data_IF_890496833394
#
_entry.id   IF_890496833394
#
_cell.length_a   1.000
_cell.length_b   1.000
_cell.length_c   1.000
_cell.angle_alpha   90.00
_cell.angle_beta   90.00
_cell.angle_gamma   90.00
#
_symmetry.space_group_name_H-M   'P 1'
#
loop_
_entity.id
_entity.type
_entity.pdbx_description
1 polymer ?
#
# COMPACT_ATOMS: atom_id res chain seq x y z
N UNK A 1 25.76 0.32 -18.75
CA UNK A 1 26.20 -1.02 -18.63
C UNK A 1 25.17 -1.55 -17.08
N UNK A 2 24.40 -2.19 -18.05
CA UNK A 2 22.91 -2.95 -17.11
C UNK A 2 23.88 -4.05 -16.30
N UNK A 3 23.50 -4.71 -15.12
CA UNK A 3 24.14 -5.30 -14.38
C UNK A 3 22.92 -6.07 -14.05
N UNK A 4 22.32 -6.84 -14.96
CA UNK A 4 21.70 -8.26 -14.65
C UNK A 4 22.31 -8.61 -13.37
N UNK A 5 21.44 -8.41 -12.35
CA UNK A 5 21.71 -9.09 -10.84
C UNK A 5 20.99 -10.42 -11.21
N UNK A 6 21.44 -11.58 -11.86
CA UNK A 6 20.50 -12.96 -11.74
C UNK A 6 19.98 -12.84 -9.95
N UNK A 7 18.53 -12.35 -10.32
CA UNK A 7 17.98 -12.94 -8.77
C UNK A 7 18.21 -14.75 -8.31
N UNK A 8 19.31 -14.74 -7.42
CA UNK A 8 19.79 -16.01 -6.68
C UNK A 8 18.08 -16.69 -6.22
N UNK A 9 17.88 -18.33 -6.87
CA UNK A 9 16.38 -18.43 -6.50
C UNK A 9 16.96 -19.05 -5.00
N UNK A 10 16.05 -18.21 -4.04
CA UNK A 10 16.11 -18.13 -2.84
C UNK A 10 15.68 -19.51 -2.49
N UNK A 11 15.32 -19.99 -1.20
CA UNK A 11 14.24 -20.96 -0.62
C UNK A 11 13.29 -20.43 -0.11
N UNK A 12 12.16 -21.14 -0.01
CA UNK A 12 10.91 -20.84 0.95
C UNK A 12 11.15 -20.10 2.69
N UNK A 13 11.74 -20.89 2.85
CA UNK A 13 12.56 -20.25 4.24
C UNK A 13 13.00 -19.25 4.39
N UNK A 14 13.70 -19.00 3.03
CA UNK A 14 14.82 -17.63 2.86
C UNK A 14 13.42 -16.46 2.58
N UNK A 15 12.71 -16.96 1.84
CA UNK A 15 11.54 -16.13 1.80
C UNK A 15 11.01 -15.40 3.13
N UNK A 16 10.55 -16.51 3.59
CA UNK A 16 9.70 -16.33 4.92
C UNK A 16 10.29 -15.35 6.01
N UNK A 17 11.86 -16.18 5.83
CA UNK A 17 12.91 -14.90 6.87
C UNK A 17 12.80 -13.41 6.32
N UNK A 18 12.73 -13.37 5.04
CA UNK A 18 13.25 -12.11 4.34
C UNK A 18 12.03 -11.20 4.65
N UNK A 19 11.08 -11.92 4.54
CA UNK A 19 9.45 -11.16 4.73
C UNK A 19 8.93 -10.54 6.01
N UNK A 20 9.66 -11.41 7.51
CA UNK A 20 9.64 -11.14 8.76
C UNK A 20 10.56 -10.08 9.13
N UNK A 21 11.99 -10.45 8.59
CA UNK A 21 13.00 -9.23 8.66
C UNK A 21 12.25 -7.90 7.87
N UNK A 22 12.05 -7.63 6.65
CA UNK A 22 11.16 -6.49 5.64
C UNK A 22 10.26 -5.89 6.91
N UNK A 23 9.59 -6.55 7.62
CA UNK A 23 8.55 -6.38 8.36
C UNK A 23 8.65 -5.73 9.44
N UNK A 24 9.79 -6.21 10.02
CA UNK A 24 10.33 -5.98 11.59
C UNK A 24 10.99 -4.34 11.38
N UNK A 25 12.00 -4.69 10.22
CA UNK A 25 12.25 -3.20 9.47
C UNK A 25 11.65 -2.08 9.41
N UNK A 26 10.76 -2.51 8.73
CA UNK A 26 9.72 -1.21 8.45
C UNK A 26 9.12 -0.67 9.73
N UNK A 27 8.58 -1.31 10.72
CA UNK A 27 8.07 -0.60 12.10
C UNK A 27 9.09 -0.36 12.33
N UNK A 28 10.31 -0.62 12.70
CA UNK A 28 11.61 0.47 13.21
C UNK A 28 11.66 1.12 12.57
N UNK A 29 11.25 1.94 11.47
CA UNK A 29 11.66 2.52 11.01
C UNK A 29 12.81 2.48 9.88
N UNK A 30 13.20 1.58 9.48
CA UNK A 30 14.96 1.10 8.38
C UNK A 30 14.40 0.67 7.35
N UNK A 31 13.65 1.89 6.88
CA UNK A 31 13.01 1.66 5.25
C UNK A 31 13.97 1.64 3.91
N UNK A 32 15.24 1.52 3.75
CA UNK A 32 16.20 1.52 2.83
C UNK A 32 16.24 0.02 3.10
N UNK A 33 16.81 -0.54 3.94
CA UNK A 33 17.24 -2.29 4.69
C UNK A 33 15.85 -2.82 4.78
N UNK A 34 14.46 -2.30 5.31
CA UNK A 34 12.80 -2.91 5.12
C UNK A 34 12.65 -3.35 3.40
N UNK A 35 13.40 -2.59 2.43
CA UNK A 35 12.98 -2.38 0.82
C UNK A 35 13.83 -3.91 0.39
N UNK A 36 15.27 -3.43 0.84
CA UNK A 36 16.11 -4.49 0.24
C UNK A 36 15.88 -6.07 1.12
N UNK A 37 15.36 -6.11 1.97
CA UNK A 37 14.99 -7.50 2.25
C UNK A 37 13.55 -7.81 1.65
N UNK A 38 12.70 -7.10 0.85
CA UNK A 38 11.85 -7.52 -0.17
C UNK A 38 11.90 -7.73 -1.16
N UNK A 39 12.62 -6.51 -2.03
CA UNK A 39 13.28 -6.72 -3.10
C UNK A 39 13.91 -8.11 -3.11
N UNK A 40 14.26 -8.97 -2.69
CA UNK A 40 15.10 -9.67 -2.75
C UNK A 40 14.43 -11.00 -2.67
N UNK A 41 12.73 -11.07 -2.60
CA UNK A 41 11.94 -12.11 -2.91
C UNK A 41 11.65 -12.39 -4.06
N UNK A 42 11.83 -13.16 -4.42
CA UNK A 42 11.55 -13.76 -6.24
C UNK A 42 10.03 -13.69 -6.63
N UNK A 43 9.03 -14.71 -6.02
CA UNK A 43 7.76 -14.52 -5.89
C UNK A 43 7.35 -12.77 -5.10
N UNK A 44 6.66 -12.14 -5.94
CA UNK A 44 6.37 -11.20 -5.49
C UNK A 44 4.84 -11.11 -5.84
N UNK A 45 4.08 -11.35 -4.54
CA UNK A 45 2.89 -11.17 -4.14
C UNK A 45 2.76 -9.58 -4.37
N UNK A 46 1.03 -9.51 -4.22
CA UNK A 46 0.44 -8.47 -3.22
C UNK A 46 0.97 -7.30 -1.92
N UNK A 47 1.16 -8.13 -1.27
CA UNK A 47 1.62 -7.83 0.22
C UNK A 47 3.02 -7.59 0.32
N UNK A 48 3.98 -8.41 -0.66
CA UNK A 48 5.59 -7.75 -1.28
C UNK A 48 5.56 -6.79 -1.72
N UNK A 49 5.16 -6.64 -2.99
CA UNK A 49 4.53 -4.79 -3.69
C UNK A 49 4.41 -4.10 -2.81
N UNK A 50 3.07 -4.31 -2.04
CA UNK A 50 2.37 -3.05 -0.80
C UNK A 50 3.73 -2.61 -0.09
N UNK A 51 4.60 -3.49 0.34
CA UNK A 51 5.55 -3.23 1.56
C UNK A 51 6.47 -2.56 0.81
N UNK A 52 7.02 -3.04 -0.22
CA UNK A 52 8.09 -2.04 -0.73
C UNK A 52 7.63 -0.59 -1.48
N UNK A 53 6.52 -0.32 -1.66
CA UNK A 53 5.65 0.38 -1.79
C UNK A 53 5.85 1.68 -0.71
N UNK A 54 5.64 0.79 0.76
CA UNK A 54 5.40 1.77 1.93
C UNK A 54 6.91 2.12 1.88
N UNK A 55 7.81 1.37 1.87
CA UNK A 55 9.08 1.82 1.78
C UNK A 55 9.35 2.76 1.13
N UNK A 56 8.91 2.83 0.15
CA UNK A 56 9.20 4.33 -0.78
C UNK A 56 8.24 4.94 -0.26
N UNK A 57 7.15 5.16 0.02
CA UNK A 57 6.43 6.34 0.62
C UNK A 57 6.68 7.13 1.98
N UNK A 58 7.69 6.11 2.47
CA UNK A 58 8.10 6.61 4.15
C UNK A 58 9.10 7.47 3.42
N UNK A 59 9.77 7.00 2.38
CA UNK A 59 11.20 7.94 1.84
C UNK A 59 11.00 8.95 0.76
N UNK A 60 9.49 9.43 0.48
CA UNK A 60 8.97 10.42 -0.33
C UNK A 60 9.20 9.97 -1.88
N UNK A 61 9.81 8.50 -2.29
CA UNK A 61 9.59 7.93 -4.08
C UNK A 61 8.17 7.85 -3.83
N UNK A 62 7.66 9.36 -4.32
CA UNK A 62 6.25 8.95 -4.58
C UNK A 62 6.02 8.15 -5.96
N UNK A 63 7.05 8.22 -7.12
CA UNK A 63 6.54 8.08 -8.37
C UNK A 63 7.13 6.51 -8.47
N UNK A 64 7.93 6.01 -7.71
CA UNK A 64 8.35 4.60 -7.52
C UNK A 64 6.58 3.75 -6.60
N UNK A 65 6.63 4.28 -5.83
CA UNK A 65 5.45 3.97 -4.76
C UNK A 65 4.24 3.78 -5.15
N UNK A 66 3.64 4.75 -6.26
CA UNK A 66 2.76 4.79 -7.18
C UNK A 66 2.96 3.14 -8.08
N UNK A 67 4.06 3.15 -8.74
CA UNK A 67 4.15 1.97 -9.39
C UNK A 67 4.10 0.96 -8.57
N UNK A 68 4.33 0.41 -7.63
CA UNK A 68 4.36 -0.70 -7.16
C UNK A 68 2.97 -1.10 -6.20
N UNK A 69 2.05 0.37 -6.08
CA UNK A 69 0.73 0.22 -5.70
C UNK A 69 -0.33 -0.22 -6.81
N UNK A 70 0.15 -0.01 -8.25
CA UNK A 70 -0.78 -0.25 -9.39
C UNK A 70 -0.33 -1.44 -9.43
N UNK A 71 0.88 -1.95 -9.69
CA UNK A 71 1.29 -3.20 -10.14
C UNK A 71 0.54 -4.53 -8.70
N UNK A 72 0.77 -3.94 -7.49
CA UNK A 72 0.16 -4.92 -6.60
C UNK A 72 -1.44 -4.83 -6.56
N UNK A 73 -2.12 -3.82 -6.91
CA UNK A 73 -3.63 -3.71 -7.34
C UNK A 73 -4.10 -4.53 -8.24
N UNK A 74 -3.28 -4.84 -9.23
CA UNK A 74 -3.19 -5.41 -11.04
C UNK A 74 -3.11 -7.45 -10.24
N UNK A 75 -2.37 -7.26 -9.34
CA UNK A 75 -2.34 -8.73 -9.03
C UNK A 75 -3.60 -9.46 -7.60
N UNK A 76 -4.58 -8.07 -7.25
CA UNK A 76 -6.01 -8.29 -6.52
C UNK A 76 -6.90 -8.05 -7.62
N UNK A 77 -6.95 -7.49 -9.23
CA UNK A 77 -8.13 -7.55 -10.20
C UNK A 77 -8.41 -8.86 -9.98
N UNK A 78 -9.67 -9.17 -9.82
CA UNK A 78 -10.15 -10.50 -9.94
C UNK A 78 -10.84 -11.44 -9.10
N UNK A 79 -10.02 -11.20 -7.69
CA UNK A 79 -10.30 -12.01 -6.69
C UNK A 79 -12.00 -11.35 -6.48
N UNK A 80 -12.81 -11.83 -5.47
CA UNK A 80 -14.16 -11.39 -4.61
C UNK A 80 -13.54 -10.67 -3.64
N UNK A 81 -13.36 -9.30 -4.03
CA UNK A 81 -12.76 -8.51 -3.03
C UNK A 81 -14.19 -7.80 -2.49
N UNK A 82 -15.35 -7.70 -3.56
CA UNK A 82 -16.93 -7.80 -2.51
C UNK A 82 -17.44 -8.14 -1.58
N UNK A 83 -16.64 -9.66 -1.12
CA UNK A 83 -16.83 -10.01 0.28
C UNK A 83 -16.25 -8.92 1.15
N UNK A 84 -16.66 -7.89 1.61
CA UNK A 84 -16.10 -7.27 2.59
C UNK A 84 -16.11 -8.12 3.56
N UNK A 85 -14.76 -8.40 4.38
CA UNK A 85 -15.30 -8.75 5.62
C UNK A 85 -15.63 -8.12 6.79
N UNK A 86 -16.89 -8.41 7.18
CA UNK A 86 -18.19 -7.64 8.03
C UNK A 86 -16.71 -7.65 9.55
N UNK A 87 -16.26 -6.49 9.67
CA UNK A 87 -15.55 -6.05 10.58
C UNK A 87 -16.64 -5.61 11.37
N UNK A 88 -17.00 -5.81 13.15
CA UNK A 88 -17.60 -5.60 13.78
C UNK A 88 -17.70 -3.79 13.68
N UNK A 89 -19.07 -2.83 13.45
CA UNK A 89 -19.30 -1.58 13.48
C UNK A 89 -18.01 -0.94 13.96
N UNK A 90 -17.84 -1.42 15.51
CA UNK A 90 -16.67 -0.33 16.32
C UNK A 90 -15.33 -0.54 15.36
N UNK A 91 -15.15 -1.61 14.70
CA UNK A 91 -13.82 -1.62 14.01
C UNK A 91 -14.30 -0.33 12.90
N UNK A 92 -14.90 -0.65 11.89
CA UNK A 92 -15.32 0.23 11.16
C UNK A 92 -14.89 1.94 11.22
N UNK A 93 -15.76 2.27 11.94
CA UNK A 93 -15.86 3.52 12.89
C UNK A 93 -14.45 3.82 13.43
N UNK A 94 -13.47 2.93 14.00
CA UNK A 94 -11.97 3.48 14.41
C UNK A 94 -11.17 3.56 12.88
N UNK A 95 -11.37 2.31 12.43
CA UNK A 95 -11.17 2.61 10.53
C UNK A 95 -11.11 4.17 9.93
N UNK A 96 -12.31 4.49 9.81
CA UNK A 96 -13.02 5.92 9.02
C UNK A 96 -12.35 6.59 9.86
N UNK A 97 -12.09 6.83 10.82
CA UNK A 97 -11.99 8.24 11.79
C UNK A 97 -10.43 8.40 11.97
N UNK A 98 -9.83 7.68 12.45
CA UNK A 98 -8.70 7.46 12.61
C UNK A 98 -7.65 7.88 11.48
N UNK A 99 -6.71 9.02 11.11
CA UNK A 99 -6.25 9.17 10.04
C UNK A 99 -4.97 8.02 10.42
N UNK A 100 -5.13 7.07 8.98
CA UNK A 100 -4.22 5.84 9.68
C UNK A 100 -2.72 6.20 9.00
N UNK A 101 -1.81 5.67 10.10
CA UNK A 101 -0.57 5.47 9.86
C UNK A 101 -0.16 4.24 9.19
N UNK A 102 0.16 4.36 7.75
CA UNK A 102 0.43 3.12 6.87
C UNK A 102 1.14 2.27 7.64
N UNK A 103 0.84 0.94 7.69
CA UNK A 103 0.92 -0.38 8.55
C UNK A 103 2.09 -1.04 7.28
N UNK A 104 3.14 -1.97 7.47
CA UNK A 104 3.05 -2.83 6.77
C UNK A 104 2.32 -3.77 6.77
N UNK A 105 2.11 -4.64 5.54
CA UNK A 105 0.98 -5.75 5.33
C UNK A 105 1.20 -7.50 5.78
N UNK A 106 0.92 -8.11 6.28
CA UNK A 106 1.30 -9.20 6.57
C UNK A 106 1.10 -10.22 5.76
N UNK A 107 1.51 -10.74 5.44
CA UNK A 107 1.22 -12.45 4.42
C UNK A 107 0.26 -12.54 4.40
N UNK A 108 -0.69 -13.37 5.66
CA UNK A 108 -1.81 -13.77 5.91
C UNK A 108 -2.55 -12.36 6.11
N UNK A 109 -2.67 -11.47 5.47
CA UNK A 109 -3.90 -10.56 5.71
C UNK A 109 -5.35 -10.67 4.44
N UNK A 110 -6.36 -11.21 5.44
CA UNK A 110 -7.88 -11.25 4.35
C UNK A 110 -7.83 -10.36 3.09
N UNK A 111 -7.95 -10.76 2.22
CA UNK A 111 -7.56 -9.83 0.98
C UNK A 111 -8.59 -8.36 0.52
N UNK A 112 -9.75 -8.21 1.52
CA UNK A 112 -10.40 -7.35 1.60
C UNK A 112 -9.74 -6.33 2.04
N UNK A 113 -9.27 -6.47 3.69
CA UNK A 113 -8.55 -5.90 3.79
C UNK A 113 -7.27 -5.44 3.45
N UNK A 114 -6.45 -6.17 2.55
CA UNK A 114 -5.37 -5.51 2.34
C UNK A 114 -5.76 -4.89 0.97
N UNK A 115 -6.92 -4.95 0.45
CA UNK A 115 -6.99 -4.01 -1.01
C UNK A 115 -7.72 -2.41 -0.38
N UNK A 116 -8.08 -2.69 0.63
CA UNK A 116 -8.64 -1.46 1.59
C UNK A 116 -7.27 -0.42 1.68
N UNK A 117 -6.72 -1.70 2.79
CA UNK A 117 -5.21 -0.55 3.03
C UNK A 117 -4.57 0.19 2.09
N UNK A 118 -4.16 -1.11 0.64
CA UNK A 118 -3.77 -0.40 -0.75
C UNK A 118 -4.48 0.65 -1.11
N UNK A 119 -5.78 0.94 -1.67
CA UNK A 119 -6.23 2.08 -2.12
C UNK A 119 -5.53 3.14 -0.76
N UNK A 120 -5.89 3.21 0.29
CA UNK A 120 -5.59 4.15 1.62
C UNK A 120 -3.96 4.83 0.89
N UNK A 121 -3.38 4.36 0.61
CA UNK A 121 -1.87 4.47 0.37
C UNK A 121 -1.48 4.92 -0.70
N UNK A 122 -2.03 4.55 -1.83
CA UNK A 122 -2.19 4.70 -3.07
C UNK A 122 -3.30 6.13 -3.32
N UNK A 123 -4.24 6.62 -2.63
CA UNK A 123 -4.76 7.67 -2.45
C UNK A 123 -4.08 8.98 -2.25
N UNK A 124 -3.12 8.56 -1.08
CA UNK A 124 -2.11 9.60 -0.66
C UNK A 124 -1.24 9.76 -1.41
N UNK A 125 -0.94 8.83 -2.40
CA UNK A 125 0.72 8.92 -2.96
C UNK A 125 -0.14 9.49 -4.04
N UNK A 126 -1.16 8.95 -4.80
CA UNK A 126 -1.46 9.97 -6.16
C UNK A 126 -1.96 11.47 -5.83
N UNK A 127 -1.97 11.51 -4.62
CA UNK A 127 -2.44 13.09 -3.73
C UNK A 127 -1.29 13.68 -3.83
N UNK A 128 0.09 13.45 -3.96
CA UNK A 128 0.93 13.52 -3.59
C UNK A 128 1.56 13.79 -4.94
N UNK A 129 1.10 13.13 -5.55
CA UNK A 129 1.98 13.36 -7.53
C UNK A 129 0.56 13.92 -8.43
N UNK A 130 -0.28 14.84 -7.40
CA UNK A 130 -1.25 15.89 -8.08
C UNK A 130 -1.96 14.76 -9.04
N UNK A 131 -2.52 13.28 -8.87
CA UNK A 131 -2.93 12.47 -9.93
C UNK A 131 -4.70 12.37 -9.14
N UNK A 132 -5.30 13.83 -9.29
CA UNK A 132 -6.57 14.16 -8.35
C UNK A 132 -7.64 13.16 -8.78
N UNK A 133 -7.68 12.86 -9.90
CA UNK A 133 -8.97 11.87 -10.89
C UNK A 133 -8.66 10.59 -10.00
N UNK A 134 -7.50 10.60 -9.91
CA UNK A 134 -7.09 8.85 -8.95
C UNK A 134 -7.73 9.25 -7.53
N UNK A 135 -7.40 10.35 -6.93
CA UNK A 135 -8.06 10.21 -5.30
C UNK A 135 -9.29 10.05 -5.18
N UNK A 136 -10.21 11.00 -6.01
CA UNK A 136 -11.45 10.81 -6.50
C UNK A 136 -12.23 9.79 -6.70
N UNK A 137 -11.64 8.60 -7.66
CA UNK A 137 -11.87 7.10 -7.87
C UNK A 137 -11.81 6.34 -6.90
N UNK A 138 -10.97 6.83 -6.48
CA UNK A 138 -10.75 5.56 -4.75
C UNK A 138 -11.20 6.22 -3.98
N UNK A 139 -11.72 7.63 -3.47
CA UNK A 139 -12.85 7.72 -2.40
C UNK A 139 -14.23 7.02 -2.94
N UNK A 140 -14.60 7.57 -4.34
CA UNK A 140 -16.16 6.51 -4.62
C UNK A 140 -15.73 4.94 -4.59
N UNK A 141 -14.79 4.28 -4.83
CA UNK A 141 -14.67 2.70 -4.78
C UNK A 141 -14.13 2.78 -2.94
N UNK A 142 -14.59 3.45 -1.87
CA UNK A 142 -14.55 3.18 -0.42
C UNK A 142 -15.61 3.68 0.05
N UNK A 143 -16.44 4.69 -0.64
CA UNK A 143 -17.93 5.03 -0.61
C UNK A 143 -17.93 6.60 0.09
N UNK A 144 -16.75 7.08 0.06
CA UNK A 144 -16.66 8.09 0.78
C UNK A 144 -16.46 8.42 2.63
N UNK A 145 -16.07 7.29 3.21
CA UNK A 145 -16.30 6.58 4.58
C UNK A 145 -15.35 6.99 5.18
N UNK A 146 -13.77 7.31 4.44
CA UNK A 146 -12.54 7.59 5.05
C UNK A 146 -11.93 8.97 5.56
N UNK A 147 -12.35 9.81 6.67
CA UNK A 147 -12.24 11.18 6.86
C UNK A 147 -10.79 11.00 5.94
N UNK A 148 -9.64 10.66 6.40
CA UNK A 148 -8.43 11.38 5.60
C UNK A 148 -8.38 11.41 4.19
N UNK A 149 -9.11 10.39 3.30
CA UNK A 149 -9.28 10.56 1.98
C UNK A 149 -10.34 11.97 1.61
N UNK A 150 -10.96 11.99 2.00
CA UNK A 150 -12.59 13.39 1.93
C UNK A 150 -11.39 14.58 2.79
N UNK A 151 -10.60 14.93 3.31
CA UNK A 151 -9.50 15.95 3.75
C UNK A 151 -8.87 16.40 2.51
N UNK A 152 -8.23 15.29 1.85
CA UNK A 152 -7.57 15.00 0.65
C UNK A 152 -8.35 16.15 -0.63
N UNK A 153 -9.54 15.09 -1.15
CA UNK A 153 -10.66 15.76 -1.81
C UNK A 153 -10.78 17.51 -1.38
N UNK A 154 -11.18 18.08 -0.20
CA UNK A 154 -11.64 19.46 0.00
C UNK A 154 -9.96 20.30 -0.13
N UNK A 155 -9.34 19.74 -0.15
CA UNK A 155 -7.74 20.12 -0.80
C UNK A 155 -7.63 20.30 -2.01
N UNK A 156 -8.10 19.49 -2.56
CA UNK A 156 -8.01 19.24 -4.31
C UNK A 156 -9.25 20.38 -4.49
N UNK A 157 -10.29 20.57 -4.08
CA UNK A 157 -11.25 21.64 -4.02
C UNK A 157 -10.81 22.97 -4.00
N UNK A 158 -10.11 22.99 -2.95
CA UNK A 158 -10.04 24.62 -2.52
C UNK A 158 -8.81 25.27 -3.57
N UNK A 159 -8.10 24.17 -4.08
CA UNK A 159 -7.02 24.65 -4.80
C UNK A 159 -7.70 24.90 -6.27
N UNK A 160 -8.35 24.08 -7.15
CA UNK A 160 -8.94 24.57 -7.87
C UNK A 160 -9.78 25.89 -8.27
N UNK A 161 -10.34 26.28 -7.26
CA UNK A 161 -10.88 27.61 -6.82
C UNK A 161 -10.01 28.57 -6.28
N UNK A 162 -9.26 28.87 -6.83
CA UNK A 162 -8.05 29.75 -6.48
C UNK A 162 -7.24 30.02 -8.10
#
# INVERSE_FOLDING_TARGET
MTLFVDKQKITGKETEQLFSAGISLLLSKAYPAAYSCFNRISDEDFSVLYNKALCCFMVKWYDECYRLLCESEQLMSGRNITREAELPEAFLRYDHAEGHPFHPMPQSIPVSLAYRQLLLLKAETAFRLHLYSEVKSISACLGGKYKHIEKLINNITDNDNL
#
